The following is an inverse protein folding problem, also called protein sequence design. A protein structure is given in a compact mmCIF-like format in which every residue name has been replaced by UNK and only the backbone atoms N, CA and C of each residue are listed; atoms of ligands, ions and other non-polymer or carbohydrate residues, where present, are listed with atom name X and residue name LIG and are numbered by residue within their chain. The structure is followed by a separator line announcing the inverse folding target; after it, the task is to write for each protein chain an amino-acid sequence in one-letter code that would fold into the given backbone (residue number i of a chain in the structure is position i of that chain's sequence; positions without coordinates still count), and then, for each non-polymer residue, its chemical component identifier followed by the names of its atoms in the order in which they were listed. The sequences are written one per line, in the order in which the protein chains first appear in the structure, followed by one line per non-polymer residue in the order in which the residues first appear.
data_IF_436955028487
#
_entry.id   IF_436955028487
#
_cell.length_a   1.000
_cell.length_b   1.000
_cell.length_c   1.000
_cell.angle_alpha   90.00
_cell.angle_beta   90.00
_cell.angle_gamma   90.00
#
_symmetry.space_group_name_H-M   'P 1'
#
loop_
_entity.id
_entity.type
_entity.pdbx_description
1 polymer ?
#
# COMPACT_ATOMS: atom_id res chain seq x y z
N UNK A 1 25.61 -32.36 25.66
CA UNK A 1 25.57 -31.26 25.06
C UNK A 1 24.54 -30.78 24.53
N UNK A 2 23.04 -30.71 24.48
CA UNK A 2 22.39 -29.79 23.72
C UNK A 2 21.94 -28.53 23.59
N UNK A 3 22.63 -28.28 22.70
CA UNK A 3 22.55 -26.23 22.53
C UNK A 3 20.84 -25.93 21.84
N UNK A 4 20.43 -25.72 23.15
CA UNK A 4 18.84 -24.81 22.61
C UNK A 4 18.97 -23.48 22.00
N UNK A 5 18.37 -23.83 20.76
CA UNK A 5 18.55 -22.69 19.61
C UNK A 5 17.76 -21.57 20.85
N UNK A 6 18.12 -20.44 21.49
CA UNK A 6 17.44 -18.92 22.14
C UNK A 6 16.95 -18.92 20.62
N UNK A 7 15.41 -18.82 20.40
CA UNK A 7 14.14 -17.65 19.51
C UNK A 7 14.73 -16.78 19.89
N UNK A 8 15.98 -15.89 19.54
CA UNK A 8 15.49 -14.14 19.82
C UNK A 8 14.17 -14.11 19.83
N UNK A 9 13.97 -13.23 20.49
CA UNK A 9 12.97 -12.10 21.11
C UNK A 9 12.97 -11.09 20.50
N UNK A 10 13.18 -10.99 18.43
CA UNK A 10 12.87 -9.69 18.37
C UNK A 10 11.52 -8.60 19.16
N UNK A 11 12.32 -7.53 19.54
CA UNK A 11 11.23 -6.56 20.08
C UNK A 11 11.09 -5.54 18.89
N UNK A 12 9.89 -6.46 18.36
CA UNK A 12 9.31 -5.70 17.40
C UNK A 12 8.51 -4.03 18.32
N UNK A 13 9.09 -3.26 17.38
CA UNK A 13 8.77 -2.02 17.93
C UNK A 13 7.49 -1.55 18.12
N UNK A 14 6.89 -0.51 18.59
CA UNK A 14 5.68 0.03 19.30
C UNK A 14 4.94 -0.18 18.66
N UNK A 15 3.31 -0.85 19.37
CA UNK A 15 2.00 -1.52 18.01
C UNK A 15 1.63 -0.51 17.54
N UNK A 16 0.94 -0.78 16.41
CA UNK A 16 0.80 -0.08 15.47
C UNK A 16 -0.99 0.60 15.46
N UNK A 17 -0.91 2.10 15.58
CA UNK A 17 -1.97 2.70 15.77
C UNK A 17 -3.50 2.22 15.07
N UNK A 18 -3.05 1.37 13.98
CA UNK A 18 -4.68 0.64 12.96
C UNK A 18 -3.56 -0.23 12.26
N UNK A 19 -4.42 -1.16 11.98
CA UNK A 19 -3.94 -2.44 11.21
C UNK A 19 -5.22 -1.98 9.68
N UNK A 20 -4.61 -2.37 8.63
CA UNK A 20 -5.44 -2.22 7.39
C UNK A 20 -4.91 -3.71 6.76
N UNK A 21 -5.90 -4.39 6.54
CA UNK A 21 -6.33 -5.45 5.88
C UNK A 21 -6.30 -4.97 4.44
N UNK A 22 -5.24 -5.23 3.62
CA UNK A 22 -5.32 -5.05 2.22
C UNK A 22 -6.16 -6.10 1.12
N UNK A 23 -6.67 -5.99 0.15
CA UNK A 23 -7.94 -6.75 -0.32
C UNK A 23 -7.35 -6.98 -1.52
N UNK A 24 -7.35 -8.18 -2.07
CA UNK A 24 -7.14 -8.45 -3.54
C UNK A 24 -8.07 -8.48 -4.43
N UNK A 25 -8.66 -8.54 -5.63
CA UNK A 25 -9.24 -8.47 -6.32
C UNK A 25 -9.69 -10.01 -6.54
N UNK A 26 -9.82 -10.81 -5.29
CA UNK A 26 -10.99 -12.04 -5.32
C UNK A 26 -12.25 -11.76 -4.19
N UNK A 27 -13.03 -12.76 -3.88
CA UNK A 27 -13.87 -12.49 -2.94
C UNK A 27 -13.42 -12.45 -1.53
N UNK A 28 -13.73 -11.14 -0.46
CA UNK A 28 -13.16 -11.25 0.58
C UNK A 28 -14.62 -10.61 1.47
N UNK A 29 -14.97 -11.42 2.81
CA UNK A 29 -15.87 -11.29 3.73
C UNK A 29 -14.86 -10.82 4.78
N UNK A 30 -14.77 -9.47 5.17
CA UNK A 30 -14.18 -8.84 6.22
C UNK A 30 -15.07 -8.53 7.42
N UNK A 31 -16.20 -9.29 7.19
CA UNK A 31 -17.22 -9.34 8.78
C UNK A 31 -16.98 -9.42 9.94
N UNK A 32 -15.44 -9.86 10.12
CA UNK A 32 -15.21 -10.54 11.57
C UNK A 32 -14.42 -8.97 11.72
N UNK A 33 -14.63 -8.22 10.87
CA UNK A 33 -13.40 -6.98 11.36
C UNK A 33 -14.24 -5.85 12.58
N UNK A 34 -14.16 -5.27 13.52
CA UNK A 34 -14.88 -4.38 14.43
C UNK A 34 -14.38 -3.19 14.08
N UNK A 35 -15.32 -2.04 13.91
CA UNK A 35 -14.88 -0.36 13.99
C UNK A 35 -14.15 -0.49 15.07
N UNK A 36 -12.99 0.86 14.95
CA UNK A 36 -11.55 1.36 15.47
C UNK A 36 -10.87 -0.05 16.14
N UNK A 37 -11.04 -1.07 15.79
CA UNK A 37 -9.64 -2.04 15.41
C UNK A 37 -9.02 -1.86 14.22
N UNK A 38 -9.59 -1.68 13.47
CA UNK A 38 -8.95 -2.37 11.66
C UNK A 38 -9.64 -0.98 10.52
N UNK A 39 -8.97 -0.76 9.30
CA UNK A 39 -9.71 -0.65 8.55
C UNK A 39 -9.25 -1.79 7.24
N UNK A 40 -9.88 -0.94 6.49
CA UNK A 40 -9.27 -1.75 4.79
C UNK A 40 -8.95 -1.02 3.80
N UNK A 41 -7.77 -1.49 2.60
CA UNK A 41 -7.84 -0.99 1.94
C UNK A 41 -7.64 -2.13 0.46
N UNK A 42 -9.04 -1.49 -0.27
CA UNK A 42 -9.35 -2.69 -1.56
C UNK A 42 -8.99 -2.19 -2.84
N UNK A 43 -8.06 -3.40 -3.61
CA UNK A 43 -8.47 -3.00 -4.84
C UNK A 43 -9.65 -2.94 -5.57
N UNK A 44 -9.68 -1.55 -5.96
CA UNK A 44 -11.11 -1.21 -6.56
C UNK A 44 -11.07 -0.90 -7.80
N UNK A 45 -9.91 -0.78 -8.51
CA UNK A 45 -9.65 -1.18 -9.89
C UNK A 45 -8.19 -1.44 -10.37
N UNK A 46 -7.96 -1.51 -11.45
CA UNK A 46 -6.63 -1.44 -12.28
C UNK A 46 -6.72 -0.79 -13.39
N UNK A 47 -6.31 0.43 -13.62
CA UNK A 47 -6.04 0.78 -14.77
C UNK A 47 -4.81 0.75 -15.18
N UNK A 48 -4.99 0.16 -17.03
CA UNK A 48 -3.71 -0.22 -17.49
C UNK A 48 -3.14 1.09 -18.58
N UNK A 49 -2.36 1.46 -18.98
CA UNK A 49 -2.08 2.64 -19.89
C UNK A 49 -1.24 1.75 -21.09
N UNK A 50 -1.74 2.20 -22.27
CA UNK A 50 -1.05 0.92 -23.09
C UNK A 50 -1.26 1.59 -24.72
N UNK A 51 -0.44 1.93 -25.01
CA UNK A 51 -0.11 3.10 -26.78
C UNK A 51 -1.16 4.33 -25.78
N UNK A 52 -1.88 4.86 -26.54
CA UNK A 52 -2.11 6.21 -25.87
C UNK A 52 -3.47 5.60 -24.97
N UNK A 53 -3.84 4.84 -25.06
CA UNK A 53 -5.34 4.71 -24.35
C UNK A 53 -4.88 4.35 -22.55
N UNK A 54 -5.95 4.53 -21.60
CA UNK A 54 -6.20 4.23 -20.62
C UNK A 54 -7.39 3.52 -20.08
N UNK A 55 -7.11 2.47 -19.75
CA UNK A 55 -8.51 1.41 -19.73
C UNK A 55 -8.54 1.19 -18.49
N UNK A 56 -9.53 1.10 -17.31
CA UNK A 56 -10.10 0.56 -16.17
C UNK A 56 -11.25 -0.80 -16.33
N UNK A 57 -10.16 -1.26 -15.33
CA UNK A 57 -10.99 -2.73 -14.88
C UNK A 57 -11.08 -2.28 -13.87
N UNK A 58 -12.54 -2.25 -13.07
CA UNK A 58 -12.76 -1.97 -11.97
C UNK A 58 -13.25 -3.56 -11.49
N UNK A 59 -13.25 -3.05 -9.57
CA UNK A 59 -13.09 -4.45 -8.97
C UNK A 59 -14.92 -5.32 -9.26
N UNK A 60 -14.97 -6.50 -9.79
CA UNK A 60 -15.75 -7.35 -9.62
C UNK A 60 -16.14 -8.06 -8.83
N UNK A 61 -14.96 -8.73 -7.99
CA UNK A 61 -14.92 -9.40 -6.86
C UNK A 61 -15.48 -8.91 -5.54
N UNK A 62 -16.95 -9.25 -4.87
CA UNK A 62 -17.28 -8.77 -4.28
C UNK A 62 -16.46 -8.68 -2.61
N UNK A 63 -16.78 -7.56 -2.00
CA UNK A 63 -16.12 -7.24 -0.81
C UNK A 63 -17.05 -7.08 -0.04
N UNK A 64 -17.27 -7.54 1.25
CA UNK A 64 -18.32 -7.44 1.95
C UNK A 64 -17.63 -7.10 3.34
N UNK A 65 -18.30 -5.77 3.77
CA UNK A 65 -17.29 -4.90 5.29
C UNK A 65 -19.07 -4.36 5.74
N UNK A 66 -18.38 -4.71 7.44
CA UNK A 66 -19.14 -4.17 8.26
C UNK A 66 -19.57 -2.59 8.14
N UNK A 67 -20.84 -2.09 8.17
CA UNK A 67 -20.67 -0.46 8.53
C UNK A 67 -19.98 -0.05 9.61
N UNK A 68 -19.25 1.16 9.15
CA UNK A 68 -18.25 2.11 10.43
C UNK A 68 -16.83 1.28 10.31
N UNK A 69 -16.15 0.78 8.85
CA UNK A 69 -15.16 0.33 9.07
C UNK A 69 -14.73 1.06 7.66
N UNK A 70 -13.67 2.28 8.20
CA UNK A 70 -12.84 2.84 6.72
C UNK A 70 -12.46 1.87 5.84
N UNK A 71 -12.98 2.34 4.63
CA UNK A 71 -12.74 1.66 3.08
C UNK A 71 -11.67 2.79 3.02
N UNK A 72 -10.57 2.00 2.17
CA UNK A 72 -9.43 3.22 1.13
C UNK A 72 -9.56 2.11 -0.49
N UNK A 73 -9.67 3.02 -1.32
CA UNK A 73 -9.84 2.93 -2.64
C UNK A 73 -8.46 2.48 -3.05
N UNK A 74 -7.62 1.35 -3.16
CA UNK A 74 -6.73 1.70 -3.63
C UNK A 74 -6.82 1.35 -5.80
N UNK A 75 -6.11 1.87 -6.24
CA UNK A 75 -6.34 1.98 -7.58
C UNK A 75 -4.97 1.24 -8.39
N UNK A 76 -4.76 0.29 -9.07
CA UNK A 76 -3.66 -0.09 -9.44
C UNK A 76 -3.25 0.53 -10.90
N UNK A 77 -2.17 0.84 -11.38
CA UNK A 77 -2.12 1.35 -12.67
C UNK A 77 -0.89 0.20 -13.00
N UNK A 78 -1.06 -0.45 -14.24
CA UNK A 78 0.43 -1.09 -14.76
C UNK A 78 0.27 -0.49 -16.20
N UNK A 79 1.66 -0.54 -16.49
CA UNK A 79 2.13 -0.41 -18.13
C UNK A 79 2.39 -1.61 -18.60
N UNK A 80 1.31 -0.97 -20.44
CA UNK A 80 1.23 -2.22 -21.05
C UNK A 80 2.49 -1.89 -22.11
N UNK A 81 2.15 -2.20 -22.98
CA UNK A 81 3.26 -1.66 -24.74
C UNK A 81 3.22 -0.07 -24.73
N UNK A 82 4.04 -0.23 -24.87
CA UNK A 82 4.23 1.72 -25.39
C UNK A 82 3.86 2.24 -25.01
N UNK A 83 3.59 2.57 -23.49
CA UNK A 83 2.02 3.65 -23.09
C UNK A 83 3.10 5.44 -23.82
N UNK A 84 2.43 6.20 -23.93
CA UNK A 84 2.04 7.18 -24.44
C UNK A 84 2.57 8.26 -23.37
N UNK A 85 2.50 7.97 -21.86
CA UNK A 85 2.39 9.11 -20.71
C UNK A 85 2.27 10.65 -21.05
N UNK A 86 1.81 10.98 -21.83
CA UNK A 86 0.89 12.29 -22.01
C UNK A 86 -0.16 12.94 -21.42
N UNK A 87 -0.74 14.09 -21.72
CA UNK A 87 -1.28 14.81 -20.74
C UNK A 87 -2.88 14.21 -21.17
N UNK A 88 -3.34 13.69 -22.30
CA UNK A 88 -4.23 13.28 -22.54
C UNK A 88 -4.99 11.51 -22.14
N UNK A 89 -3.51 10.38 -22.25
CA UNK A 89 -3.62 9.47 -21.15
C UNK A 89 -3.76 9.75 -19.64
N UNK A 90 -2.78 10.75 -18.70
CA UNK A 90 -2.89 11.09 -17.49
C UNK A 90 -4.67 11.60 -17.30
N UNK A 91 -5.02 12.64 -18.15
CA UNK A 91 -6.33 12.64 -17.76
C UNK A 91 -7.54 12.42 -17.81
N UNK A 92 -6.98 10.56 -18.95
CA UNK A 92 -8.07 9.41 -19.10
C UNK A 92 -8.28 9.06 -17.69
N UNK A 93 -6.71 8.81 -17.16
CA UNK A 93 -6.18 7.90 -16.20
C UNK A 93 -7.27 8.60 -14.97
N UNK A 94 -7.00 9.94 -14.78
CA UNK A 94 -7.60 10.59 -13.60
C UNK A 94 -8.98 10.67 -13.42
N UNK A 95 -9.79 10.92 -14.80
CA UNK A 95 -11.28 10.36 -15.02
C UNK A 95 -12.03 9.29 -14.58
N UNK A 96 -10.97 7.96 -14.81
CA UNK A 96 -11.44 6.77 -14.55
C UNK A 96 -11.38 6.50 -12.97
N UNK A 97 -9.70 7.29 -11.84
CA UNK A 97 -9.48 7.24 -10.88
C UNK A 97 -10.67 8.19 -10.05
N UNK A 98 -11.17 9.34 -10.48
CA UNK A 98 -12.33 9.94 -9.91
C UNK A 98 -13.58 9.46 -9.58
N UNK A 99 -13.87 8.57 -11.18
CA UNK A 99 -15.11 8.04 -10.77
C UNK A 99 -15.31 6.53 -10.28
N UNK A 100 -14.28 6.22 -9.93
CA UNK A 100 -14.36 4.68 -9.33
C UNK A 100 -13.91 5.14 -7.45
N UNK A 101 -13.02 6.00 -7.08
CA UNK A 101 -12.81 6.46 -6.06
C UNK A 101 -13.38 7.28 -5.20
N UNK A 102 -14.16 8.21 -5.81
CA UNK A 102 -15.45 9.13 -5.45
C UNK A 102 -16.50 8.68 -4.66
N UNK A 103 -16.61 7.13 -5.16
CA UNK A 103 -17.99 6.88 -4.42
C UNK A 103 -18.21 6.55 -2.86
N UNK A 104 -19.19 6.88 -2.37
CA UNK A 104 -19.38 7.26 -0.98
C UNK A 104 -19.27 6.29 0.25
N UNK A 105 -18.65 4.77 -0.41
CA UNK A 105 -17.56 3.92 0.63
C UNK A 105 -16.95 3.79 0.73
N UNK A 106 -16.07 4.86 0.08
CA UNK A 106 -14.22 4.97 -0.02
C UNK A 106 -14.48 6.10 0.96
N UNK A 107 -13.10 6.61 1.80
CA UNK A 107 -12.84 7.18 2.44
C UNK A 107 -11.58 7.95 2.38
N UNK A 108 -11.19 7.61 0.85
CA UNK A 108 -9.64 7.73 0.50
C UNK A 108 -9.30 6.91 -0.55
N UNK A 109 -8.52 7.97 -1.16
CA UNK A 109 -7.31 7.26 -2.42
C UNK A 109 -6.13 6.90 -2.05
N UNK A 110 -5.34 5.53 -2.59
CA UNK A 110 -4.43 5.24 -2.70
C UNK A 110 -3.97 4.53 -3.82
N UNK A 111 -2.92 4.92 -4.61
CA UNK A 111 -2.50 4.48 -6.16
C UNK A 111 -1.08 4.01 -5.80
N UNK A 112 -1.70 2.71 -6.36
CA UNK A 112 -0.15 1.24 -6.30
C UNK A 112 0.01 1.52 -7.92
N UNK A 113 1.51 1.80 -7.20
CA UNK A 113 1.81 1.92 -9.10
C UNK A 113 3.72 2.42 -8.95
N UNK A 114 4.18 0.87 -9.47
CA UNK A 114 5.80 0.76 -9.38
C UNK A 114 6.21 1.27 -10.56
N UNK A 115 6.05 2.76 -10.14
CA UNK A 115 6.59 3.83 -11.94
C UNK A 115 8.22 3.34 -11.88
N UNK A 116 8.33 2.98 -13.09
CA UNK A 116 9.63 3.08 -13.20
C UNK A 116 10.20 4.79 -13.72
N UNK A 117 11.37 5.13 -13.42
CA UNK A 117 12.14 6.53 -13.61
C UNK A 117 11.58 7.19 -14.64
N UNK A 118 11.24 6.50 -16.25
CA UNK A 118 10.68 7.18 -17.52
C UNK A 118 9.08 7.73 -16.84
N UNK A 119 8.32 6.81 -15.91
CA UNK A 119 6.74 6.76 -15.64
C UNK A 119 6.87 8.15 -14.37
N UNK A 120 8.12 8.85 -13.60
CA UNK A 120 7.47 9.44 -12.59
C UNK A 120 6.92 10.92 -13.13
N UNK A 121 7.70 11.74 -14.17
CA UNK A 121 7.04 12.87 -14.58
C UNK A 121 5.56 12.64 -14.73
N UNK A 122 4.70 11.65 -15.34
CA UNK A 122 3.73 11.36 -15.97
C UNK A 122 3.00 11.30 -14.68
N UNK A 123 3.62 10.35 -13.69
CA UNK A 123 3.03 9.87 -11.99
C UNK A 123 2.69 11.37 -11.27
N UNK A 124 3.81 12.09 -11.07
CA UNK A 124 4.02 13.43 -10.27
C UNK A 124 2.33 14.24 -11.01
N UNK A 125 2.20 14.58 -12.34
CA UNK A 125 1.20 15.20 -12.96
C UNK A 125 -0.16 14.61 -12.72
N UNK A 126 -0.08 13.40 -12.31
CA UNK A 126 -1.50 12.41 -12.50
C UNK A 126 -2.09 12.57 -10.82
N UNK A 127 -0.71 13.02 -9.80
CA UNK A 127 -1.35 13.14 -8.55
C UNK A 127 -1.24 14.26 -8.12
N UNK A 128 -0.73 15.73 -8.67
CA UNK A 128 -1.27 16.50 -8.47
C UNK A 128 -2.27 17.18 -9.23
N UNK A 129 -3.23 16.33 -10.32
CA UNK A 129 -4.34 16.73 -10.66
C UNK A 129 -4.85 16.42 -9.78
N UNK A 130 -4.87 15.09 -9.02
CA UNK A 130 -5.54 14.76 -8.52
C UNK A 130 -5.97 14.72 -7.09
N UNK A 131 -5.08 15.87 -6.24
CA UNK A 131 -5.11 16.24 -5.03
C UNK A 131 -5.81 17.00 -4.68
N UNK A 132 -6.63 17.56 -5.24
CA UNK A 132 -7.80 18.56 -5.33
C UNK A 132 -9.32 17.69 -4.95
N UNK A 133 -8.88 16.66 -5.61
CA UNK A 133 -10.20 15.94 -5.28
C UNK A 133 -10.33 15.14 -4.14
N UNK A 134 -9.52 14.72 -3.36
CA UNK A 134 -9.23 13.50 -2.15
C UNK A 134 -8.60 14.37 -1.16
N UNK A 135 -9.47 14.23 0.45
CA UNK A 135 -8.47 14.92 1.17
C UNK A 135 -7.09 13.80 1.87
N UNK A 136 -7.61 12.54 1.43
CA UNK A 136 -6.27 11.82 1.62
C UNK A 136 -6.05 10.87 0.68
N UNK A 137 -4.98 11.22 0.13
CA UNK A 137 -4.64 10.65 -0.94
C UNK A 137 -2.82 9.90 -0.76
N UNK A 138 -2.98 8.72 -1.05
CA UNK A 138 -1.50 7.78 -0.24
C UNK A 138 -1.41 6.96 -1.74
N UNK A 139 -0.15 6.65 -1.88
CA UNK A 139 0.75 5.86 -2.61
C UNK A 139 1.32 4.54 -2.11
N UNK A 140 1.16 3.40 -2.65
CA UNK A 140 2.30 1.99 -2.66
C UNK A 140 3.74 2.88 -2.77
N UNK A 141 4.74 2.29 -2.55
CA UNK A 141 5.90 2.82 -2.46
C UNK A 141 7.15 1.48 -2.52
N UNK A 142 8.01 1.85 -3.38
CA UNK A 142 8.87 0.47 -3.37
C UNK A 142 9.29 1.23 -2.06
N UNK A 143 10.57 0.12 -1.26
CA UNK A 143 11.04 0.21 -0.37
C UNK A 143 12.61 0.80 -0.57
N UNK A 144 12.99 0.37 -1.66
CA UNK A 144 14.33 1.57 -2.09
C UNK A 144 14.00 3.24 -2.30
N UNK A 145 12.41 3.43 -2.58
CA UNK A 145 12.65 5.15 -3.04
C UNK A 145 12.34 5.86 -1.53
N UNK A 146 11.67 4.91 -0.71
CA UNK A 146 12.05 5.80 1.00
C UNK A 146 13.67 5.53 1.74
N UNK A 147 14.55 5.03 0.85
CA UNK A 147 15.55 5.12 1.62
C UNK A 147 16.53 6.23 0.74
N UNK A 148 16.29 7.17 0.01
CA UNK A 148 17.22 7.81 -0.23
C UNK A 148 16.76 9.26 0.51
N UNK A 149 17.97 9.72 0.46
CA UNK A 149 17.76 10.86 1.66
C UNK A 149 16.84 12.35 0.85
N UNK A 150 16.99 12.28 -0.79
CA UNK A 150 16.35 12.91 -1.34
C UNK A 150 15.57 12.35 -2.45
N UNK A 151 14.36 11.47 -2.16
CA UNK A 151 13.87 10.54 -2.54
C UNK A 151 12.63 11.75 -3.44
N UNK A 152 12.35 11.61 -4.60
CA UNK A 152 11.43 12.30 -5.62
C UNK A 152 9.96 12.05 -5.12
N UNK A 153 9.82 11.07 -3.71
CA UNK A 153 8.31 11.25 -3.38
C UNK A 153 8.14 12.71 -2.58
N UNK A 154 9.82 13.34 -2.00
CA UNK A 154 9.48 14.49 -1.50
C UNK A 154 8.50 15.21 -2.08
N UNK A 155 8.84 15.58 -3.06
CA UNK A 155 7.84 16.64 -3.93
C UNK A 155 6.44 16.09 -4.55
N UNK A 156 5.70 15.07 -3.96
CA UNK A 156 4.69 14.57 -4.68
C UNK A 156 3.91 15.11 -3.57
N UNK A 157 2.57 15.24 -4.21
CA UNK A 157 0.95 16.28 -3.34
C UNK A 157 0.57 14.88 -2.33
N UNK A 158 1.19 14.16 -2.35
CA UNK A 158 0.36 12.93 -1.53
C UNK A 158 0.48 12.99 0.25
N UNK A 159 -0.01 12.24 0.69
CA UNK A 159 -0.35 12.36 2.65
C UNK A 159 0.73 11.08 2.86
N UNK A 160 0.84 10.55 2.20
CA UNK A 160 1.57 9.07 2.98
C UNK A 160 1.87 8.04 1.98
N UNK A 161 3.02 7.45 1.78
CA UNK A 161 3.76 6.91 0.93
C UNK A 161 4.15 5.08 1.58
N UNK A 162 3.42 4.36 1.36
CA UNK A 162 3.38 2.97 2.49
C UNK A 162 4.43 1.85 1.56
N UNK A 163 5.68 1.67 2.24
CA UNK A 163 6.72 1.10 1.69
C UNK A 163 6.65 -0.22 1.85
N UNK A 164 6.52 -1.34 0.50
CA UNK A 164 6.02 -2.42 0.67
C UNK A 164 7.30 -3.06 1.14
N UNK A 165 7.52 -3.82 2.62
CA UNK A 165 8.50 -4.86 3.03
C UNK A 165 8.54 -6.50 2.80
N UNK A 166 8.01 -6.78 1.70
CA UNK A 166 7.42 -8.12 1.62
C UNK A 166 7.83 -8.55 0.13
N UNK A 167 8.44 -9.63 -0.68
CA UNK A 167 8.05 -9.75 -2.09
C UNK A 167 9.39 -8.37 -2.58
N UNK A 168 10.26 -8.01 -1.95
CA UNK A 168 11.71 -6.80 -2.10
C UNK A 168 12.82 -7.50 -3.03
N UNK A 169 12.52 -8.53 -3.50
CA UNK A 169 13.75 -9.02 -4.58
C UNK A 169 14.81 -9.15 -4.54
N UNK A 170 15.71 -9.58 -4.69
CA UNK A 170 17.44 -9.81 -4.44
C UNK A 170 18.12 -8.80 -3.23
N UNK A 171 17.43 -7.95 -3.45
CA UNK A 171 17.91 -6.42 -2.57
C UNK A 171 17.46 -6.86 -1.47
N UNK A 172 16.60 -7.03 -1.32
CA UNK A 172 15.53 -6.85 0.15
C UNK A 172 16.21 -7.21 1.00
N UNK A 173 16.98 -8.47 1.67
CA UNK A 173 18.30 -8.62 2.45
C UNK A 173 18.75 -7.04 2.77
N UNK A 174 19.59 -6.60 2.06
CA UNK A 174 20.32 -5.38 2.18
C UNK A 174 19.54 -3.88 2.69
N UNK A 175 18.37 -4.30 1.89
CA UNK A 175 17.32 -2.79 2.51
C UNK A 175 16.74 -2.79 4.17
N UNK A 176 16.52 -4.31 4.06
CA UNK A 176 16.31 -4.74 5.52
C UNK A 176 17.29 -4.47 6.81
N UNK A 177 18.56 -4.59 6.43
CA UNK A 177 19.38 -4.85 7.62
C UNK A 177 19.88 -3.30 7.61
N UNK A 178 19.46 -2.60 6.42
CA UNK A 178 19.55 -1.32 6.94
C UNK A 178 18.73 -0.32 7.37
N UNK A 179 17.34 -0.70 7.38
CA UNK A 179 16.27 -0.33 7.80
C UNK A 179 16.37 -0.97 9.35
N UNK A 180 16.67 -1.62 9.67
CA UNK A 180 17.34 -2.06 11.24
C UNK A 180 18.36 -1.45 12.08
N UNK A 181 19.57 -0.79 11.51
CA UNK A 181 20.41 -0.28 11.58
C UNK A 181 19.69 1.29 12.09
N UNK A 182 19.05 1.76 10.86
CA UNK A 182 18.76 3.32 10.60
C UNK A 182 17.36 3.50 11.51
N UNK A 183 16.53 2.49 12.18
CA UNK A 183 15.29 2.83 12.77
C UNK A 183 14.59 3.12 12.18
N UNK A 184 14.24 4.16 10.92
CA UNK A 184 13.28 4.69 10.53
C UNK A 184 13.97 5.12 8.92
N UNK A 185 12.47 5.23 7.62
CA UNK A 185 12.73 5.83 6.80
C UNK A 185 13.44 7.28 6.93
N UNK A 186 15.01 7.54 5.54
CA UNK A 186 14.60 8.85 5.45
C UNK A 186 13.44 9.54 4.99
N UNK A 187 13.04 9.37 4.01
CA UNK A 187 11.68 10.06 3.53
C UNK A 187 11.10 10.47 4.61
N UNK A 188 10.27 11.57 4.95
CA UNK A 188 9.07 11.18 5.84
C UNK A 188 7.93 11.21 5.81
N UNK A 189 7.84 10.56 4.49
CA UNK A 189 6.65 10.68 3.64
C UNK A 189 6.14 8.49 4.24
N UNK A 190 7.17 8.06 4.36
CA UNK A 190 7.17 6.63 4.29
C UNK A 190 7.43 6.26 6.08
N UNK A 191 7.28 7.53 6.95
CA UNK A 191 7.84 7.10 8.17
C UNK A 191 6.17 6.86 9.04
N UNK A 192 4.99 7.01 8.67
CA UNK A 192 3.63 6.77 8.87
C UNK A 192 3.09 5.55 8.51
N UNK A 193 3.58 4.55 7.93
CA UNK A 193 2.60 3.79 7.06
C UNK A 193 4.15 2.77 6.64
N UNK A 194 3.80 1.39 7.02
CA UNK A 194 4.51 0.36 6.46
C UNK A 194 3.50 -0.76 5.70
N UNK A 195 4.06 -1.63 4.47
CA UNK A 195 3.88 -2.96 3.94
C UNK A 195 4.11 -4.39 4.36
N UNK A 196 3.35 -4.93 4.90
CA UNK A 196 4.02 -6.73 5.37
C UNK A 196 3.24 -7.37 4.78
N UNK A 197 3.46 -8.72 4.41
CA UNK A 197 2.57 -9.60 4.17
C UNK A 197 2.70 -11.31 5.48
N UNK A 198 1.49 -11.53 5.77
CA UNK A 198 1.12 -12.66 6.36
C UNK A 198 1.96 -14.18 6.31
N UNK A 199 2.59 -13.94 4.85
CA UNK A 199 3.58 -15.46 3.94
C UNK A 199 4.94 -15.47 4.49
N UNK A 200 5.54 -13.81 4.65
CA UNK A 200 6.80 -13.48 4.86
C UNK A 200 7.40 -12.76 6.70
N UNK A 201 8.62 -13.11 6.79
CA UNK A 201 8.78 -12.96 8.24
C UNK A 201 8.21 -11.81 8.82
N UNK A 202 8.29 -11.04 9.58
CA UNK A 202 8.25 -9.63 10.05
C UNK A 202 9.53 -9.24 10.97
N UNK A 203 10.60 -9.17 10.00
CA UNK A 203 11.49 -9.17 10.70
C UNK A 203 12.29 -7.72 10.78
N UNK A 204 11.65 -6.40 10.26
CA UNK A 204 11.64 -4.97 11.30
C UNK A 204 10.37 -4.54 11.21
N UNK A 205 10.03 -3.58 12.22
CA UNK A 205 8.67 -2.95 12.45
C UNK A 205 8.75 -1.09 12.81
N UNK A 206 8.86 -0.48 11.76
CA UNK A 206 9.08 0.55 12.43
C UNK A 206 7.97 1.56 13.25
N UNK A 207 7.99 2.07 14.46
CA UNK A 207 7.02 2.56 14.88
C UNK A 207 5.71 3.44 14.47
N UNK A 208 5.61 2.62 12.82
CA UNK A 208 4.87 3.50 12.11
C UNK A 208 3.16 3.57 12.51
N UNK A 209 2.28 4.47 12.30
CA UNK A 209 1.21 4.65 13.10
C UNK A 209 0.13 3.86 12.39
N UNK A 210 0.36 3.43 10.67
CA UNK A 210 -0.62 2.38 9.64
C UNK A 210 0.37 1.12 9.29
N UNK A 211 -0.09 -0.29 9.33
CA UNK A 211 0.60 -1.28 8.73
C UNK A 211 -0.66 -1.75 7.96
N UNK A 212 -0.45 -2.03 6.97
CA UNK A 212 -0.78 -2.08 5.51
C UNK A 212 -0.70 -3.99 6.03
N UNK A 213 -1.36 -4.69 5.86
CA UNK A 213 -0.98 -6.18 5.91
C UNK A 213 -1.83 -6.67 4.80
N UNK A 214 -1.24 -7.39 3.77
CA UNK A 214 -0.80 -8.27 2.49
C UNK A 214 -1.57 -9.49 3.38
N UNK A 215 -2.28 -10.63 2.25
CA UNK A 215 -2.74 -11.86 2.35
C UNK A 215 -2.28 -12.57 0.86
N UNK A 216 -1.82 -13.43 0.36
CA UNK A 216 -1.78 -14.64 -0.69
C UNK A 216 -3.36 -15.00 -0.63
N UNK A 217 -3.68 -15.46 -0.03
CA UNK A 217 -5.01 -15.61 0.13
C UNK A 217 -6.45 -15.11 0.99
N UNK A 218 -7.27 -15.30 0.82
CA UNK A 218 -8.95 -14.63 1.55
C UNK A 218 -8.40 -14.53 2.56
N UNK A 219 -8.83 -13.03 3.56
CA UNK A 219 -8.53 -12.91 4.62
C UNK A 219 -9.88 -13.89 5.22
N UNK A 220 -9.54 -14.33 7.05
CA UNK A 220 -10.18 -14.97 7.66
C UNK A 220 -9.86 -14.36 8.81
N UNK A 221 -10.93 -14.75 9.89
CA UNK A 221 -10.95 -14.00 11.14
C UNK A 221 -9.77 -14.71 11.78
N UNK A 222 -9.12 -16.06 11.84
CA UNK A 222 -8.15 -16.99 12.38
C UNK A 222 -6.37 -15.65 11.78
N UNK A 223 -6.41 -15.61 10.46
CA UNK A 223 -5.58 -14.92 10.16
C UNK A 223 -5.44 -13.34 10.76
N UNK A 224 -6.40 -12.92 10.83
CA UNK A 224 -6.70 -11.40 11.19
C UNK A 224 -6.54 -11.67 12.70
N UNK A 225 -6.84 -12.62 13.48
CA UNK A 225 -6.51 -12.63 14.90
C UNK A 225 -4.95 -13.11 15.36
N UNK A 226 -4.39 -13.87 14.47
CA UNK A 226 -2.69 -14.15 13.90
C UNK A 226 -1.86 -13.23 14.11
N UNK A 227 -2.27 -12.18 12.95
CA UNK A 227 -1.32 -10.91 13.25
C UNK A 227 -1.41 -9.86 13.94
N UNK A 228 -2.89 -9.47 14.75
CA UNK A 228 -2.95 -9.22 15.82
C UNK A 228 -2.14 -9.37 17.16
N UNK A 229 -1.85 -11.01 17.34
CA UNK A 229 -1.14 -11.85 17.88
C UNK A 229 0.52 -11.01 18.29
N UNK A 230 0.73 -11.41 17.07
CA UNK A 230 1.90 -11.21 16.48
C UNK A 230 2.43 -9.69 16.86
N UNK A 231 1.49 -8.67 16.94
CA UNK A 231 2.00 -7.17 16.67
C UNK A 231 1.83 -6.72 18.34
N UNK A 232 1.18 -7.56 19.15
CA UNK A 232 1.09 -7.36 20.21
C UNK A 232 2.48 -7.46 21.34
#
# INVERSE_FOLDING_TARGET
MILAALAACSDLGRAPDTIVLWAWERPEDLRFLEPGNAAVAVLAATIELNGDRADARPRSAPLQVRPGIPVTAVVRIEMGDAPALDARQQARAAGWIREIARRPQYAGLQIDFDAPLSARPFYRALLEELRPDFDRLAITALASWCLEERSWLGALPIDEATPMLFRMGPDGERLLARLEREGSFPEPRCRSSVGISIDEPLRWRPGALRLYVFSPRAWTEPDYRAIVEQLR
#
